data_IF_047070799880
#
_entry.id   IF_047070799880
#
_cell.length_a   1.000
_cell.length_b   1.000
_cell.length_c   1.000
_cell.angle_alpha   90.00
_cell.angle_beta   90.00
_cell.angle_gamma   90.00
#
_symmetry.space_group_name_H-M   'P 1'
#
loop_
_entity.id
_entity.type
_entity.pdbx_description
1 polymer ?
#
# COMPACT_ATOMS: atom_id res chain seq x y z
N UNK A 1 24.14 -28.21 -21.17
CA UNK A 1 24.31 -28.01 -22.82
C UNK A 1 23.18 -27.41 -23.69
N UNK A 2 22.58 -26.29 -23.77
CA UNK A 2 21.93 -25.74 -24.63
C UNK A 2 22.29 -24.04 -24.65
N UNK A 3 22.44 -23.86 -25.68
CA UNK A 3 22.92 -22.33 -26.41
C UNK A 3 22.00 -21.31 -25.92
N UNK A 4 22.26 -19.60 -25.56
CA UNK A 4 21.74 -19.05 -25.36
C UNK A 4 21.58 -18.66 -27.02
N UNK A 5 20.98 -18.17 -27.87
CA UNK A 5 20.84 -17.28 -28.94
C UNK A 5 20.38 -16.05 -28.54
N UNK A 6 21.13 -14.78 -28.93
CA UNK A 6 20.58 -12.89 -29.50
C UNK A 6 19.92 -13.20 -30.68
N UNK A 7 19.08 -12.03 -30.13
CA UNK A 7 18.34 -12.09 -31.84
C UNK A 7 18.49 -10.16 -31.59
N UNK A 8 19.30 -9.85 -32.22
CA UNK A 8 19.79 -8.40 -32.68
C UNK A 8 18.28 -7.78 -33.18
N UNK A 9 17.94 -6.55 -33.10
CA UNK A 9 17.29 -5.73 -33.70
C UNK A 9 17.88 -5.07 -34.76
N UNK A 10 17.70 -4.91 -35.53
CA UNK A 10 17.92 -3.92 -36.84
C UNK A 10 17.49 -2.84 -36.83
N UNK A 11 17.94 -1.08 -36.97
CA UNK A 11 17.33 -0.17 -37.48
C UNK A 11 16.53 -0.31 -38.97
N UNK A 12 15.60 0.52 -38.90
CA UNK A 12 15.27 0.70 -40.58
C UNK A 12 14.92 2.31 -40.49
N UNK A 13 15.64 3.30 -41.04
CA UNK A 13 15.58 4.72 -41.53
C UNK A 13 14.73 4.62 -42.34
N UNK A 14 13.84 6.16 -42.48
CA UNK A 14 13.05 6.47 -43.54
C UNK A 14 11.72 6.61 -44.24
N UNK A 15 10.91 7.87 -44.14
CA UNK A 15 10.81 8.35 -45.28
C UNK A 15 10.02 9.82 -44.56
N UNK A 16 10.66 11.01 -44.88
CA UNK A 16 9.96 11.98 -45.75
C UNK A 16 8.30 12.84 -45.40
N UNK A 17 8.92 13.97 -44.78
CA UNK A 17 8.11 15.41 -44.88
C UNK A 17 6.88 15.55 -45.47
N UNK A 18 5.61 16.29 -44.62
CA UNK A 18 4.89 17.31 -45.25
C UNK A 18 4.36 18.34 -44.39
N UNK A 19 4.75 19.51 -44.57
CA UNK A 19 4.88 20.48 -43.94
C UNK A 19 2.84 21.21 -43.72
N UNK A 20 2.98 21.41 -42.90
CA UNK A 20 1.34 22.43 -42.76
C UNK A 20 1.67 23.06 -41.47
N UNK A 21 1.46 24.85 -41.49
CA UNK A 21 1.77 25.75 -40.74
C UNK A 21 0.66 25.44 -39.67
N UNK A 22 0.42 25.82 -38.63
CA UNK A 22 -0.22 26.05 -37.77
C UNK A 22 0.30 26.95 -36.66
N UNK A 23 -0.28 28.28 -36.42
CA UNK A 23 0.20 29.78 -35.75
C UNK A 23 0.49 29.09 -34.10
N UNK A 24 1.65 29.66 -33.31
CA UNK A 24 2.05 29.80 -31.98
C UNK A 24 1.17 30.74 -31.10
N UNK A 25 0.87 29.98 -30.06
CA UNK A 25 0.66 30.87 -28.96
C UNK A 25 2.13 30.52 -28.35
N UNK A 26 2.41 31.27 -27.56
CA UNK A 26 3.38 31.12 -26.59
C UNK A 26 2.69 30.85 -25.10
N UNK A 27 3.89 29.19 -25.16
CA UNK A 27 3.57 29.10 -23.76
C UNK A 27 4.32 29.90 -22.57
N UNK A 28 4.29 29.66 -21.50
CA UNK A 28 5.18 30.46 -20.51
C UNK A 28 5.56 28.76 -20.01
N UNK A 29 6.70 28.48 -20.52
CA UNK A 29 7.47 27.59 -19.84
C UNK A 29 8.81 28.16 -19.09
N UNK A 30 9.29 28.33 -17.69
CA UNK A 30 9.85 28.97 -17.16
C UNK A 30 9.82 28.08 -15.52
N UNK A 31 9.00 27.70 -15.02
CA UNK A 31 9.17 27.62 -13.34
C UNK A 31 9.24 26.16 -12.88
N UNK A 32 8.74 25.40 -13.87
CA UNK A 32 8.51 23.90 -12.97
C UNK A 32 10.01 23.03 -13.16
N UNK A 33 10.81 23.17 -13.82
CA UNK A 33 12.02 22.56 -14.01
C UNK A 33 12.85 22.84 -13.15
N UNK A 34 13.23 23.77 -12.15
CA UNK A 34 14.16 23.88 -11.17
C UNK A 34 13.48 23.54 -9.48
N UNK A 35 12.20 23.30 -9.27
CA UNK A 35 11.80 22.70 -8.40
C UNK A 35 12.18 21.32 -8.47
N UNK A 36 11.86 20.45 -9.42
CA UNK A 36 12.01 19.33 -9.44
C UNK A 36 13.40 18.91 -9.31
N UNK A 37 14.41 19.64 -9.65
CA UNK A 37 16.00 19.13 -9.71
C UNK A 37 16.04 19.94 -7.71
N UNK A 38 15.67 20.67 -7.14
CA UNK A 38 15.76 20.86 -6.04
C UNK A 38 15.64 20.14 -4.78
N UNK A 39 14.42 19.18 -4.92
CA UNK A 39 14.10 17.76 -4.68
C UNK A 39 14.27 17.15 -4.62
N UNK A 40 15.18 16.57 -5.13
CA UNK A 40 16.38 15.43 -5.63
C UNK A 40 17.27 14.96 -4.80
N UNK A 41 17.57 16.50 -4.27
CA UNK A 41 18.83 16.60 -3.27
C UNK A 41 18.74 16.95 -2.01
N UNK A 42 17.71 16.24 -1.28
CA UNK A 42 17.18 16.19 0.17
C UNK A 42 16.83 14.52 0.02
N UNK A 43 17.79 13.78 -0.01
CA UNK A 43 17.88 12.57 0.48
C UNK A 43 18.85 12.59 1.95
N UNK A 44 17.87 12.91 2.92
CA UNK A 44 18.25 12.81 4.45
C UNK A 44 19.10 11.76 4.54
N UNK A 45 20.47 12.04 4.89
CA UNK A 45 21.00 10.66 5.55
C UNK A 45 20.48 9.91 6.49
N UNK A 46 20.48 8.49 6.44
CA UNK A 46 19.01 7.61 7.22
C UNK A 46 20.17 8.28 8.68
N UNK A 47 19.18 8.55 9.64
CA UNK A 47 19.91 8.63 11.36
C UNK A 47 20.22 7.18 11.28
N UNK A 48 21.14 7.19 11.28
CA UNK A 48 22.21 6.15 11.98
C UNK A 48 21.50 5.26 13.70
N UNK A 49 21.36 5.99 14.27
CA UNK A 49 20.98 5.67 15.77
C UNK A 49 19.23 5.19 15.24
N UNK A 50 18.73 5.59 14.53
CA UNK A 50 17.17 5.37 13.39
C UNK A 50 17.04 4.07 12.96
N UNK A 51 18.23 3.30 12.18
CA UNK A 51 18.98 2.32 11.96
C UNK A 51 19.16 1.54 12.92
N UNK A 52 20.02 1.65 13.63
CA UNK A 52 19.79 0.57 14.81
C UNK A 52 18.64 -0.22 15.76
N UNK A 53 18.26 1.21 15.86
CA UNK A 53 16.56 0.35 16.41
C UNK A 53 15.49 -0.10 15.44
N UNK A 54 15.68 0.10 14.49
CA UNK A 54 14.98 -1.13 13.39
C UNK A 54 15.47 -2.50 13.03
N UNK A 55 16.68 -2.43 13.51
CA UNK A 55 17.66 -3.59 13.26
C UNK A 55 17.10 -4.65 14.51
N UNK A 56 17.11 -3.69 15.95
CA UNK A 56 16.64 -4.45 16.98
C UNK A 56 15.22 -4.60 16.87
N UNK A 57 14.33 -4.23 16.51
CA UNK A 57 13.11 -4.29 16.49
C UNK A 57 13.20 -5.62 15.55
N UNK A 58 13.77 -4.99 14.33
CA UNK A 58 13.48 -6.58 13.44
C UNK A 58 13.63 -7.89 13.90
N UNK A 59 15.06 -7.94 14.74
CA UNK A 59 15.22 -9.09 15.11
C UNK A 59 14.77 -9.44 16.93
N UNK A 60 14.14 -8.39 17.07
CA UNK A 60 12.98 -9.10 18.22
C UNK A 60 11.82 -9.81 17.61
N UNK A 61 11.23 -9.29 16.63
CA UNK A 61 10.44 -10.00 15.89
C UNK A 61 10.37 -11.20 15.06
N UNK A 62 11.75 -11.25 14.36
CA UNK A 62 12.06 -12.52 13.88
C UNK A 62 12.49 -13.82 15.01
N UNK A 63 12.64 -13.45 16.04
CA UNK A 63 12.58 -14.27 17.63
C UNK A 63 11.52 -14.28 17.80
N UNK A 64 10.55 -14.06 17.61
CA UNK A 64 9.07 -13.92 18.13
C UNK A 64 9.11 -13.55 19.70
N UNK A 65 9.75 -12.49 20.12
CA UNK A 65 9.72 -11.54 21.36
C UNK A 65 9.08 -10.26 20.99
N UNK A 66 8.22 -10.02 21.81
CA UNK A 66 7.24 -9.02 21.41
C UNK A 66 8.37 -7.47 22.03
N UNK A 67 8.81 -6.15 20.92
CA UNK A 67 9.69 -5.79 21.09
C UNK A 67 9.45 -4.73 22.30
N UNK A 68 8.63 -4.47 23.35
CA UNK A 68 8.16 -3.08 23.90
C UNK A 68 7.74 -4.24 25.06
N UNK A 69 8.58 -4.05 26.43
CA UNK A 69 8.24 -4.49 28.09
C UNK A 69 7.48 -3.99 28.32
N UNK A 70 6.52 -2.84 28.12
CA UNK A 70 5.55 -2.32 28.99
C UNK A 70 4.39 -1.57 27.88
N UNK A 71 2.92 -2.19 28.48
CA UNK A 71 1.62 -1.44 27.71
C UNK A 71 1.67 0.20 27.68
N UNK A 72 1.63 0.83 26.80
CA UNK A 72 1.65 2.43 26.46
C UNK A 72 0.47 2.66 27.24
N UNK A 73 0.20 3.80 28.36
CA UNK A 73 -0.73 4.30 29.30
C UNK A 73 -1.45 5.29 27.86
N UNK A 74 -3.08 5.15 28.63
CA UNK A 74 -3.92 5.91 27.72
C UNK A 74 -3.86 7.26 27.20
N UNK A 75 -3.35 7.97 28.08
CA UNK A 75 -2.99 9.45 28.32
C UNK A 75 -1.48 9.71 26.96
N UNK A 76 -0.63 9.35 27.41
CA UNK A 76 0.54 9.48 26.08
C UNK A 76 0.18 8.86 24.59
N UNK A 77 -0.98 7.54 24.96
CA UNK A 77 -0.86 6.97 23.68
C UNK A 77 -2.12 8.09 22.86
N UNK A 78 -3.36 8.83 23.20
CA UNK A 78 -4.00 9.23 22.75
C UNK A 78 -3.11 11.14 22.48
N UNK A 79 -2.16 11.46 23.12
CA UNK A 79 -0.99 12.54 22.85
C UNK A 79 -0.59 12.36 21.27
N UNK A 80 0.05 11.27 21.42
CA UNK A 80 0.61 10.85 20.38
C UNK A 80 -0.25 10.02 18.91
N UNK A 81 -1.06 9.61 19.43
CA UNK A 81 -2.23 9.34 17.85
C UNK A 81 -2.48 11.00 17.81
N UNK A 82 -2.94 11.68 18.34
CA UNK A 82 -3.57 12.77 18.23
C UNK A 82 -2.13 13.71 17.17
N UNK A 83 -1.24 13.78 17.74
CA UNK A 83 -0.04 14.04 16.68
C UNK A 83 -0.15 13.90 15.53
N UNK A 84 -0.03 12.33 15.63
CA UNK A 84 -0.27 11.56 14.69
C UNK A 84 -1.55 11.93 13.39
N UNK A 85 -2.18 12.13 13.86
CA UNK A 85 -3.69 12.09 13.33
C UNK A 85 -3.44 13.64 12.65
N UNK A 86 -2.99 15.09 12.87
CA UNK A 86 -2.67 16.05 12.68
C UNK A 86 -1.46 15.76 11.54
N UNK A 87 -0.57 15.35 11.49
CA UNK A 87 0.37 14.98 10.36
C UNK A 87 -0.15 14.39 9.64
N UNK A 88 -0.82 13.24 9.37
CA UNK A 88 -1.37 12.60 8.33
C UNK A 88 -2.92 13.68 7.81
N UNK A 89 -3.56 14.54 8.42
CA UNK A 89 -4.17 15.95 7.46
C UNK A 89 -3.24 16.34 6.76
N UNK A 90 -2.16 16.86 6.92
CA UNK A 90 -1.19 17.12 6.26
C UNK A 90 -0.59 16.63 5.08
N UNK A 91 -0.40 15.63 5.02
CA UNK A 91 -0.19 14.57 4.14
C UNK A 91 -1.46 14.48 3.37
N UNK A 92 -2.80 14.46 3.64
CA UNK A 92 -3.63 14.80 2.86
C UNK A 92 -4.14 15.99 1.95
N UNK A 93 -3.48 16.93 2.87
CA UNK A 93 -3.50 17.90 2.00
C UNK A 93 -2.52 18.22 0.72
N UNK A 94 -1.45 17.94 1.38
CA UNK A 94 -0.35 17.66 0.34
C UNK A 94 -0.98 17.00 -0.96
N UNK A 95 -1.21 15.77 -0.34
CA UNK A 95 -1.94 14.90 -1.92
C UNK A 95 -2.61 15.35 -2.60
N UNK A 96 -3.40 16.62 -2.53
CA UNK A 96 -4.33 17.12 -3.02
C UNK A 96 -3.65 18.36 -3.88
N UNK A 97 -2.48 19.23 -3.45
CA UNK A 97 -2.17 19.82 -4.31
C UNK A 97 -1.22 19.68 -4.84
N UNK A 98 -0.45 18.18 -4.55
CA UNK A 98 0.70 17.83 -5.58
C UNK A 98 0.01 16.29 -6.24
N UNK A 99 -1.55 15.94 -6.40
CA UNK A 99 -2.02 14.90 -7.43
C UNK A 99 -1.54 13.62 -7.16
N UNK A 100 -0.55 13.62 -5.81
CA UNK A 100 -0.33 12.13 -4.92
C UNK A 100 -1.18 10.99 -5.33
N UNK A 101 -0.69 9.89 -5.36
CA UNK A 101 -1.71 9.00 -5.00
C UNK A 101 -0.93 7.75 -3.89
N UNK A 102 -2.08 7.40 -3.36
CA UNK A 102 -1.95 6.33 -2.24
C UNK A 102 -2.49 5.50 -2.15
N UNK A 103 -1.30 4.24 -1.80
CA UNK A 103 -2.30 2.91 -1.39
C UNK A 103 -1.64 2.46 -0.04
N UNK A 104 -2.88 2.44 1.15
CA UNK A 104 -2.41 1.43 1.91
C UNK A 104 -3.19 0.35 2.66
N UNK A 105 -2.11 -0.96 2.50
CA UNK A 105 -2.64 -2.16 2.53
C UNK A 105 -2.52 -2.83 4.31
N UNK A 106 -3.54 -3.35 4.85
CA UNK A 106 -3.47 -3.73 6.19
C UNK A 106 -4.11 -5.27 6.02
N UNK A 107 -2.68 -5.75 6.34
CA UNK A 107 -2.83 -7.39 6.43
C UNK A 107 -2.63 -7.49 7.65
N UNK A 108 -2.62 -9.19 7.78
CA UNK A 108 -2.01 -9.78 9.13
C UNK A 108 -3.10 -10.52 10.07
N UNK A 109 -2.90 -10.93 10.52
CA UNK A 109 -3.89 -11.58 11.73
C UNK A 109 -5.29 -11.30 11.99
N UNK A 110 -6.05 -12.34 12.20
CA UNK A 110 -7.33 -11.76 12.52
C UNK A 110 -7.77 -11.83 14.12
N UNK A 111 -8.49 -10.67 14.21
CA UNK A 111 -7.95 -9.33 15.94
C UNK A 111 -6.95 -9.31 16.13
N UNK A 112 -6.01 -8.63 14.93
CA UNK A 112 -4.61 -8.06 15.51
C UNK A 112 -5.34 -6.88 15.45
N UNK A 113 -6.17 -6.25 15.15
CA UNK A 113 -6.55 -4.28 15.07
C UNK A 113 -6.43 -3.79 13.76
N UNK A 114 -6.43 -4.68 12.83
CA UNK A 114 -6.50 -3.64 11.40
C UNK A 114 -7.29 -2.74 11.04
N UNK A 115 -8.70 -3.15 11.38
CA UNK A 115 -10.10 -2.10 11.40
C UNK A 115 -9.48 -1.36 12.45
N UNK A 116 -9.80 -1.46 13.55
CA UNK A 116 -9.35 -0.30 14.60
C UNK A 116 -8.48 0.82 13.89
N UNK A 117 -7.16 0.01 13.58
CA UNK A 117 -6.11 1.01 13.31
C UNK A 117 -6.96 1.69 11.85
N UNK A 118 -7.59 1.04 10.79
CA UNK A 118 -8.12 1.71 9.56
C UNK A 118 -8.77 3.07 10.31
N UNK A 119 -9.82 2.68 11.03
CA UNK A 119 -10.63 3.82 11.58
C UNK A 119 -9.93 4.94 12.12
N UNK A 120 -8.68 4.74 13.28
CA UNK A 120 -7.92 5.88 13.71
C UNK A 120 -7.27 6.69 13.04
N UNK A 121 -6.48 5.76 11.65
CA UNK A 121 -6.36 6.63 10.23
C UNK A 121 -7.27 8.01 9.63
N UNK A 122 -8.23 7.24 9.18
CA UNK A 122 -9.61 7.90 8.56
C UNK A 122 -10.39 8.90 9.65
N UNK A 123 -9.72 8.66 10.61
CA UNK A 123 -11.18 9.46 11.71
C UNK A 123 -11.42 10.85 11.95
N UNK A 124 -10.14 11.66 11.23
CA UNK A 124 -10.18 13.05 10.73
C UNK A 124 -10.01 13.48 9.21
N UNK A 125 -9.79 12.43 8.02
CA UNK A 125 -9.77 12.30 6.61
C UNK A 125 -10.67 13.08 6.11
N UNK A 126 -10.89 13.56 4.70
CA UNK A 126 -11.51 13.81 4.41
C UNK A 126 -12.22 12.69 3.63
N UNK A 127 -13.53 12.63 3.86
CA UNK A 127 -13.91 10.96 3.21
C UNK A 127 -14.08 10.95 1.55
N UNK A 128 -13.93 12.19 1.01
CA UNK A 128 -14.03 12.01 -0.41
C UNK A 128 -12.79 12.07 -1.42
N UNK A 129 -11.74 11.99 0.20
CA UNK A 129 -10.39 11.71 -0.99
C UNK A 129 -9.69 10.82 0.00
N UNK A 130 -10.21 10.04 1.13
CA UNK A 130 -9.75 9.33 1.72
C UNK A 130 -10.95 7.71 2.22
N UNK A 131 -10.62 6.93 1.51
CA UNK A 131 -11.95 5.96 1.53
C UNK A 131 -11.39 4.51 2.21
N UNK A 132 -12.37 3.77 2.00
CA UNK A 132 -11.71 2.61 2.56
C UNK A 132 -12.51 1.35 1.86
N UNK A 133 -11.67 0.10 1.39
CA UNK A 133 -11.80 -0.56 0.38
C UNK A 133 -11.80 -1.87 1.87
N UNK A 134 -12.94 -2.68 1.52
CA UNK A 134 -13.09 -3.81 1.93
C UNK A 134 -14.17 -5.26 1.47
N UNK A 135 -13.22 -5.92 0.69
CA UNK A 135 -14.17 -6.39 -0.75
C UNK A 135 -14.61 -7.57 0.21
N UNK A 136 -15.77 -8.28 -0.21
CA UNK A 136 -16.90 -9.08 0.36
C UNK A 136 -15.97 -10.37 -0.34
N UNK A 137 -16.68 -11.60 -0.27
CA UNK A 137 -15.88 -12.48 -0.98
C UNK A 137 -16.73 -12.57 -2.35
N UNK A 138 -15.59 -12.92 -3.52
CA UNK A 138 -15.52 -12.46 -4.38
C UNK A 138 -17.40 -13.19 -5.23
N UNK A 139 -17.74 -12.71 -6.06
CA UNK A 139 -18.90 -12.99 -6.90
C UNK A 139 -18.40 -14.09 -8.00
N UNK A 140 -19.54 -15.02 -8.62
CA UNK A 140 -19.15 -15.58 -9.38
C UNK A 140 -18.55 -15.00 -10.62
N UNK A 141 -19.05 -13.81 -10.96
CA UNK A 141 -18.24 -12.91 -11.98
C UNK A 141 -16.95 -12.92 -12.20
N UNK A 142 -16.71 -12.19 -10.58
CA UNK A 142 -15.00 -12.07 -10.49
C UNK A 142 -14.50 -13.23 -9.85
N UNK A 143 -14.67 -14.68 -10.03
CA UNK A 143 -14.48 -15.44 -9.91
C UNK A 143 -13.41 -16.04 -11.37
N UNK A 144 -14.09 -15.73 -12.37
CA UNK A 144 -13.93 -16.12 -13.83
C UNK A 144 -13.16 -14.85 -14.34
N UNK A 145 -12.18 -13.47 -13.90
CA UNK A 145 -11.96 -12.73 -14.07
C UNK A 145 -10.65 -13.06 -13.00
N UNK A 146 -9.45 -11.71 -14.18
CA UNK A 146 -8.26 -12.13 -13.60
C UNK A 146 -8.45 -11.83 -11.93
N UNK A 147 -7.36 -12.37 -11.19
CA UNK A 147 -7.63 -12.70 -9.48
C UNK A 147 -7.21 -10.80 -9.38
N UNK A 148 -6.80 -10.15 -9.61
CA UNK A 148 -6.35 -9.00 -9.36
C UNK A 148 -7.07 -7.82 -9.40
N UNK A 149 -8.30 -7.92 -10.54
CA UNK A 149 -9.15 -7.01 -11.93
C UNK A 149 -9.90 -6.72 -10.49
N UNK A 150 -10.85 -7.15 -9.30
CA UNK A 150 -11.59 -6.34 -8.05
C UNK A 150 -10.78 -5.34 -7.43
N UNK A 151 -9.56 -5.73 -7.38
CA UNK A 151 -8.51 -4.72 -6.32
C UNK A 151 -8.39 -3.68 -7.35
N UNK A 152 -7.87 -3.83 -8.65
CA UNK A 152 -7.60 -2.67 -9.29
C UNK A 152 -8.13 -1.31 -9.71
N UNK A 153 -9.93 -2.09 -9.91
CA UNK A 153 -10.97 -0.78 -10.29
C UNK A 153 -10.87 -0.01 -8.95
N UNK A 154 -10.46 -0.30 -7.87
CA UNK A 154 -10.39 0.64 -6.39
C UNK A 154 -8.84 1.52 -6.11
N UNK A 155 -8.41 1.60 -6.88
CA UNK A 155 -7.15 2.02 -7.21
C UNK A 155 -7.32 3.69 -6.87
N UNK A 156 -6.55 4.39 -6.39
CA UNK A 156 -6.50 6.16 -6.45
C UNK A 156 -6.18 6.69 -7.22
N UNK A 157 -7.24 7.72 -7.74
CA UNK A 157 -7.63 9.17 -8.74
C UNK A 157 -6.26 10.09 -8.06
N UNK A 158 -5.93 11.01 -9.14
CA UNK A 158 -5.18 12.37 -8.44
C UNK A 158 -5.62 12.55 -7.05
N UNK A 159 -4.67 12.75 -6.37
CA UNK A 159 -4.72 13.51 -4.72
C UNK A 159 -5.82 12.47 -3.75
N UNK A 160 -5.87 11.18 -4.07
CA UNK A 160 -6.93 9.93 -3.12
C UNK A 160 -5.34 9.27 -2.55
N UNK A 161 -7.05 8.57 -1.50
CA UNK A 161 -5.71 8.14 -0.10
C UNK A 161 -6.85 6.76 -0.49
N UNK A 162 -6.42 5.73 -0.76
CA UNK A 162 -7.00 4.48 -0.47
C UNK A 162 -6.86 3.10 0.47
N UNK A 163 -7.39 2.92 1.78
CA UNK A 163 -7.49 2.14 2.60
C UNK A 163 -7.85 0.50 2.12
N UNK A 164 -7.08 0.12 2.01
CA UNK A 164 -7.71 -1.69 2.09
C UNK A 164 -7.54 -2.01 3.13
N UNK A 165 -8.69 -2.66 3.67
CA UNK A 165 -8.91 -3.54 4.75
C UNK A 165 -8.78 -5.30 3.92
N UNK A 166 -7.98 -5.76 4.29
CA UNK A 166 -7.28 -7.20 3.42
C UNK A 166 -7.08 -6.80 1.90
N UNK A 167 -6.63 -7.18 1.13
CA UNK A 167 -6.17 -7.12 0.36
C UNK A 167 -5.79 -8.15 -1.16
N UNK A 168 -5.33 -8.05 -1.88
CA UNK A 168 -5.00 -9.06 -3.12
C UNK A 168 -3.87 -10.37 -2.40
N UNK A 169 -3.42 -9.74 -1.15
CA UNK A 169 -2.49 -10.92 -0.17
C UNK A 169 -3.88 -11.85 0.26
N UNK A 170 -4.93 -11.75 0.25
CA UNK A 170 -6.17 -13.17 1.15
C UNK A 170 -5.52 -13.67 0.47
N UNK A 171 -5.03 -14.08 -0.77
CA UNK A 171 -4.73 -15.31 -1.66
C UNK A 171 -3.58 -16.10 -1.29
N UNK A 172 -2.63 -15.21 -0.50
CA UNK A 172 -1.48 -16.38 0.01
C UNK A 172 -1.92 -16.46 1.77
N UNK A 173 -2.59 -15.81 2.17
CA UNK A 173 -3.13 -15.79 3.10
C UNK A 173 -4.54 -16.98 3.55
N UNK A 174 -5.50 -16.08 4.13
CA UNK A 174 -7.22 -17.24 4.59
C UNK A 174 -7.22 -17.49 3.00
N UNK A 175 -7.09 -17.62 1.78
CA UNK A 175 -7.47 -18.73 0.61
C UNK A 175 -6.72 -19.65 0.31
N UNK A 176 -5.67 -19.82 0.76
CA UNK A 176 -4.99 -21.04 1.04
C UNK A 176 -5.07 -21.76 2.15
N UNK A 177 -5.23 -20.99 3.05
CA UNK A 177 -5.54 -21.74 4.84
C UNK A 177 -6.76 -22.45 4.63
N UNK A 178 -7.55 -22.08 4.18
CA UNK A 178 -9.13 -22.12 4.24
C UNK A 178 -9.55 -23.21 2.89
N UNK A 179 -8.63 -23.57 2.13
CA UNK A 179 -9.00 -24.09 0.57
C UNK A 179 -9.38 -23.45 -0.64
N UNK A 180 -9.83 -22.50 0.06
CA UNK A 180 -10.47 -21.31 -1.31
C UNK A 180 -9.64 -20.90 -2.55
N UNK A 181 -8.41 -21.36 -2.52
CA UNK A 181 -7.55 -21.57 -3.81
C UNK A 181 -6.85 -22.80 -4.50
N UNK A 182 -7.12 -22.95 -5.72
CA UNK A 182 -5.83 -23.95 -5.92
C UNK A 182 -4.22 -23.98 -5.81
N UNK A 183 -3.45 -24.86 -5.57
CA UNK A 183 -2.73 -24.84 -5.47
C UNK A 183 -1.67 -23.63 -6.41
N UNK A 184 -1.97 -23.96 -7.36
CA UNK A 184 -1.41 -23.48 -8.98
C UNK A 184 -1.87 -21.96 -9.30
N UNK A 185 -2.97 -21.40 -8.38
CA UNK A 185 -3.13 -19.54 -8.17
C UNK A 185 -2.26 -19.02 -7.64
N UNK A 186 -2.22 -20.20 -6.59
CA UNK A 186 -1.37 -19.48 -5.35
C UNK A 186 -0.03 -19.21 -5.84
N UNK A 187 0.55 -19.87 -6.60
CA UNK A 187 1.96 -20.36 -7.24
C UNK A 187 1.52 -19.12 -8.28
N UNK A 188 0.60 -18.71 -9.00
CA UNK A 188 1.01 -17.51 -9.64
C UNK A 188 0.38 -16.73 -9.29
N UNK A 189 -0.42 -16.14 -8.35
CA UNK A 189 -0.50 -14.81 -7.13
C UNK A 189 1.26 -14.93 -7.09
N UNK A 190 1.80 -15.84 -6.20
CA UNK A 190 3.41 -15.41 -5.89
C UNK A 190 4.14 -14.62 -6.89
N UNK A 191 4.19 -15.23 -8.08
CA UNK A 191 5.03 -14.88 -9.58
C UNK A 191 4.25 -13.49 -9.51
N UNK A 192 3.24 -13.05 -9.93
CA UNK A 192 2.26 -11.73 -10.60
C UNK A 192 2.14 -10.47 -9.48
N UNK A 193 2.54 -11.06 -8.22
CA UNK A 193 2.42 -9.78 -6.88
C UNK A 193 3.41 -8.39 -7.47
N UNK A 194 4.67 -9.23 -7.46
CA UNK A 194 6.12 -8.32 -6.87
C UNK A 194 5.76 -7.61 -8.72
N UNK A 195 5.13 -8.36 -9.76
CA UNK A 195 5.28 -7.24 -11.18
C UNK A 195 4.26 -6.14 -11.01
N UNK A 196 3.04 -6.88 -10.39
CA UNK A 196 1.99 -5.78 -9.95
C UNK A 196 2.12 -4.59 -9.27
N UNK A 197 2.92 -5.25 -7.99
CA UNK A 197 2.95 -3.79 -7.17
C UNK A 197 4.19 -2.91 -7.55
N UNK A 198 4.84 -3.27 -8.67
CA UNK A 198 5.84 -2.69 -9.12
C UNK A 198 5.64 -1.55 -10.41
N UNK A 199 4.83 -2.24 -10.90
CA UNK A 199 4.17 -1.10 -11.85
C UNK A 199 2.90 -0.20 -11.47
N UNK A 200 2.28 -0.32 -10.49
CA UNK A 200 1.68 0.81 -9.52
C UNK A 200 2.72 1.93 -8.94
N UNK A 201 3.82 1.25 -8.23
CA UNK A 201 4.47 1.81 -7.61
C UNK A 201 5.35 3.48 -8.80
N UNK A 202 5.74 2.26 -10.08
CA UNK A 202 6.66 2.92 -11.36
C UNK A 202 5.27 4.08 -12.19
N UNK A 203 4.19 3.63 -11.86
CA UNK A 203 2.41 4.52 -12.17
C UNK A 203 2.55 5.78 -11.60
N UNK A 204 3.52 5.93 -10.27
CA UNK A 204 3.11 7.08 -9.02
C UNK A 204 2.44 6.74 -7.79
N UNK A 205 2.10 5.68 -7.73
CA UNK A 205 1.15 4.96 -6.14
C UNK A 205 2.28 4.66 -5.71
N UNK A 206 2.12 5.57 -4.56
CA UNK A 206 2.70 5.73 -3.36
C UNK A 206 2.26 4.14 -2.09
N UNK A 207 2.69 2.97 -2.92
CA UNK A 207 2.53 1.77 -1.85
C UNK A 207 2.48 1.52 -0.63
N UNK A 208 1.94 1.39 0.60
CA UNK A 208 2.02 1.12 1.77
C UNK A 208 1.36 0.00 2.15
N UNK A 209 2.32 -1.09 2.78
CA UNK A 209 1.70 -2.39 3.23
C UNK A 209 2.18 -2.51 5.12
N UNK A 210 1.27 -2.43 5.58
CA UNK A 210 1.03 -3.02 7.23
C UNK A 210 0.63 -4.20 7.44
N UNK A 211 1.63 -5.16 7.73
CA UNK A 211 1.19 -6.20 8.99
C UNK A 211 1.22 -6.15 10.40
N UNK A 212 -0.10 -7.07 10.46
CA UNK A 212 -0.39 -6.85 11.89
C UNK A 212 -0.42 -8.27 12.54
N UNK A 213 1.05 -8.72 13.09
CA UNK A 213 0.60 -9.55 14.50
C UNK A 213 -0.01 -9.57 15.63
N UNK A 214 0.00 -10.54 16.06
CA UNK A 214 -0.67 -10.73 17.96
C UNK A 214 -0.12 -12.35 17.67
N UNK A 215 -0.05 -12.42 19.39
CA UNK A 215 0.43 -13.47 19.84
C UNK A 215 -1.27 -14.61 19.43
N UNK A 216 -0.90 -15.96 19.88
CA UNK A 216 -1.84 -16.53 20.01
C UNK A 216 -3.03 -16.92 20.75
N UNK A 217 -2.48 -16.36 22.06
CA UNK A 217 -3.46 -16.34 23.09
C UNK A 217 -4.04 -15.01 23.32
N UNK A 218 -3.56 -14.08 22.83
CA UNK A 218 -3.68 -12.65 22.72
C UNK A 218 -4.95 -12.57 21.68
N UNK A 219 -4.54 -13.39 20.60
CA UNK A 219 -5.76 -13.62 19.65
C UNK A 219 -7.25 -14.30 19.95
N UNK A 220 -7.00 -15.42 20.65
CA UNK A 220 -7.76 -16.27 21.14
C UNK A 220 -8.84 -15.16 22.57
N UNK A 221 -7.99 -14.82 23.32
CA UNK A 221 -8.44 -14.22 24.49
C UNK A 221 -9.38 -12.75 23.84
N UNK A 222 -9.28 -11.88 22.29
CA UNK A 222 -10.23 -11.24 21.60
C UNK A 222 -10.93 -11.54 20.92
N UNK A 223 -10.80 -13.20 20.45
CA UNK A 223 -11.96 -13.58 19.74
C UNK A 223 -12.67 -14.18 20.68
N UNK A 224 -12.59 -14.99 21.87
CA UNK A 224 -13.84 -14.81 22.61
C UNK A 224 -14.09 -13.81 23.56
N UNK A 225 -13.61 -12.25 23.89
CA UNK A 225 -14.41 -10.95 24.06
C UNK A 225 -15.28 -11.00 22.78
N UNK A 226 -15.16 -11.07 21.65
CA UNK A 226 -16.04 -10.27 20.29
C UNK A 226 -17.42 -11.45 20.55
N UNK A 227 -17.15 -12.82 20.70
CA UNK A 227 -18.28 -13.47 20.95
C UNK A 227 -19.42 -13.41 22.43
N UNK A 228 -18.98 -12.31 23.05
CA UNK A 228 -19.75 -11.84 24.20
C UNK A 228 -20.46 -10.29 24.52
N UNK A 229 -19.52 -10.09 22.89
CA UNK A 229 -20.27 -8.42 22.99
C UNK A 229 -20.62 -8.31 21.27
N UNK A 230 -21.99 -8.13 21.90
CA UNK A 230 -23.22 -7.82 20.54
C UNK A 230 -23.27 -6.68 19.68
N UNK A 231 -22.16 -5.61 19.95
CA UNK A 231 -21.53 -4.77 18.69
C UNK A 231 -20.49 -5.55 17.35
N UNK A 232 -20.03 -6.65 18.63
CA UNK A 232 -18.79 -7.00 17.91
C UNK A 232 -18.72 -8.35 17.30
N UNK A 233 -20.17 -9.09 17.24
CA UNK A 233 -20.75 -10.20 16.41
C UNK A 233 -20.47 -9.98 15.13
#
# INVERSE_FOLDING_TARGET
>A
MCTLRELSVKETRNMTTRTSAAKSHPQKTGATTHAVAAMAEREAEPDVKASDKVADLRKSFENGEYPYKDKLGKKPYEDEKARLQAELLKVQHWAQETGEKFVLIFEGRDAAGKGGTIKRFTEHLNPRQARVVALNKPTWEEKGQWFFQRYIEHLPTVGEMVFYDRSWYNRAGVERVMGFCEPWEYLEFMRQTPDLEQMLVRSGIRLYKYWFSVTREEQKRRIDSRATDPLKQ
#
